data_IF_232806750003
#
_entry.id   IF_232806750003
#
_cell.length_a   1.000
_cell.length_b   1.000
_cell.length_c   1.000
_cell.angle_alpha   90.00
_cell.angle_beta   90.00
_cell.angle_gamma   90.00
#
_symmetry.space_group_name_H-M   'P 1'
#
loop_
_entity.id
_entity.type
_entity.pdbx_description
1 polymer ?
#
# COMPACT_ATOMS: atom_id res chain seq x y z
N UNK A 1 -28.17 41.36 38.04
CA UNK A 1 -28.12 41.95 37.21
C UNK A 1 -26.76 41.91 36.96
N UNK A 2 -25.84 41.46 35.82
CA UNK A 2 -26.36 40.63 34.79
C UNK A 2 -25.53 39.10 34.53
N UNK A 3 -26.27 38.69 33.96
CA UNK A 3 -25.95 36.94 33.01
C UNK A 3 -25.29 37.29 32.22
N UNK A 4 -23.84 36.77 31.87
CA UNK A 4 -22.98 36.33 30.39
C UNK A 4 -22.55 34.72 30.82
N UNK A 5 -23.18 34.24 30.41
CA UNK A 5 -22.99 33.35 28.89
C UNK A 5 -21.96 32.42 28.58
N UNK A 6 -22.17 31.41 28.57
CA UNK A 6 -21.87 30.71 28.45
C UNK A 6 -20.37 30.19 27.10
N UNK A 7 -19.53 29.49 27.18
CA UNK A 7 -18.96 28.93 26.12
C UNK A 7 -18.68 27.14 26.88
N UNK A 8 -19.45 26.45 26.35
CA UNK A 8 -19.42 24.71 26.79
C UNK A 8 -18.47 24.68 25.41
N UNK A 9 -16.93 24.62 25.46
CA UNK A 9 -16.25 23.25 24.74
C UNK A 9 -16.28 22.32 25.58
N UNK A 10 -17.35 20.98 24.56
CA UNK A 10 -17.22 19.58 24.66
C UNK A 10 -16.07 19.55 24.19
N UNK A 11 -14.95 18.80 25.33
CA UNK A 11 -13.71 18.09 25.01
C UNK A 11 -14.73 16.19 24.75
N UNK A 12 -14.20 15.54 23.66
CA UNK A 12 -14.82 13.83 23.28
C UNK A 12 -13.77 13.40 24.58
N UNK A 13 -14.78 12.74 25.48
CA UNK A 13 -14.28 11.35 26.15
C UNK A 13 -13.61 10.56 25.73
N UNK A 14 -12.18 10.58 25.31
CA UNK A 14 -11.52 9.75 24.92
C UNK A 14 -11.69 8.68 25.90
N UNK A 15 -11.99 7.65 25.13
CA UNK A 15 -11.97 6.31 26.14
C UNK A 15 -11.27 5.61 26.39
N UNK A 16 -10.57 5.88 27.82
CA UNK A 16 -9.72 5.99 28.39
C UNK A 16 -9.89 4.37 28.78
N UNK A 17 -8.58 3.22 28.12
CA UNK A 17 -8.74 2.14 28.23
C UNK A 17 -8.70 1.57 29.37
N UNK A 18 -9.23 1.21 29.95
CA UNK A 18 -9.29 0.45 31.45
C UNK A 18 -9.04 -1.15 30.82
N UNK A 19 -8.23 -1.22 30.98
CA UNK A 19 -7.74 -2.80 30.71
C UNK A 19 -8.79 -3.77 31.58
N UNK A 20 -9.55 -4.46 30.87
CA UNK A 20 -10.36 -5.17 31.20
C UNK A 20 -9.93 -6.49 32.74
N UNK A 21 -10.73 -6.30 33.59
CA UNK A 21 -10.12 -7.09 34.40
C UNK A 21 -9.74 -8.77 34.44
N UNK A 22 -10.35 -9.13 33.21
CA UNK A 22 -10.22 -10.15 32.56
C UNK A 22 -8.88 -10.48 31.89
N UNK A 23 -8.54 -9.31 30.97
CA UNK A 23 -7.04 -9.32 30.52
C UNK A 23 -5.62 -8.94 31.72
N UNK A 24 -6.57 -8.25 32.52
CA UNK A 24 -5.53 -8.14 33.92
C UNK A 24 -5.28 -8.98 34.98
N UNK A 25 -6.14 -10.13 34.86
CA UNK A 25 -5.93 -11.66 35.42
C UNK A 25 -4.67 -12.56 34.41
N UNK A 26 -4.82 -12.40 33.36
CA UNK A 26 -4.16 -13.03 32.06
C UNK A 26 -2.76 -12.78 31.86
N UNK A 27 -2.92 -11.27 31.79
CA UNK A 27 -1.39 -11.33 32.04
C UNK A 27 -0.75 -11.18 34.02
N UNK A 28 -1.31 -11.70 34.79
CA UNK A 28 -0.82 -11.76 35.90
C UNK A 28 -0.08 -13.52 35.75
N UNK A 29 -1.11 -13.84 35.48
CA UNK A 29 -1.02 -15.65 35.34
C UNK A 29 -0.06 -15.79 34.21
N UNK A 30 0.40 -15.21 33.34
CA UNK A 30 1.63 -15.32 32.32
C UNK A 30 3.07 -14.74 33.49
N UNK A 31 3.00 -13.56 34.05
CA UNK A 31 3.53 -13.35 34.47
C UNK A 31 4.19 -14.32 35.78
N UNK A 32 3.35 -15.14 36.42
CA UNK A 32 3.34 -16.12 37.41
C UNK A 32 4.02 -17.20 36.65
N UNK A 33 3.38 -17.76 35.34
CA UNK A 33 3.88 -18.55 34.49
C UNK A 33 5.54 -18.90 34.54
N UNK A 34 5.79 -17.56 33.62
CA UNK A 34 7.44 -16.70 33.27
C UNK A 34 8.17 -17.29 34.51
N UNK A 35 8.05 -16.32 35.90
CA UNK A 35 8.73 -16.64 36.85
C UNK A 35 8.68 -17.80 37.45
N UNK A 36 8.08 -18.41 37.63
CA UNK A 36 8.44 -20.16 38.02
C UNK A 36 8.91 -21.49 36.94
N UNK A 37 9.51 -21.38 35.91
CA UNK A 37 10.25 -21.72 34.88
C UNK A 37 11.62 -21.98 34.94
N UNK A 38 12.36 -20.25 35.65
CA UNK A 38 13.47 -20.26 36.15
C UNK A 38 14.06 -20.18 37.37
N UNK A 39 13.84 -21.63 38.26
CA UNK A 39 14.97 -21.79 39.11
C UNK A 39 15.91 -22.71 39.44
N UNK A 40 16.66 -23.02 38.34
CA UNK A 40 17.44 -23.99 38.48
C UNK A 40 18.46 -23.85 39.61
N UNK A 41 18.69 -24.68 40.49
CA UNK A 41 19.82 -24.53 41.55
C UNK A 41 21.39 -24.06 41.42
N UNK A 42 21.55 -23.49 41.04
CA UNK A 42 23.18 -22.90 40.64
C UNK A 42 23.83 -23.33 41.27
N UNK A 43 24.97 -24.45 40.80
CA UNK A 43 25.81 -25.45 41.41
C UNK A 43 27.24 -24.29 41.77
N UNK A 44 28.20 -24.32 42.29
CA UNK A 44 29.55 -23.41 42.30
C UNK A 44 30.31 -24.35 41.74
N UNK A 45 30.84 -23.71 40.38
CA UNK A 45 31.69 -24.30 38.96
C UNK A 45 33.44 -23.38 39.78
N UNK A 46 33.98 -23.74 39.58
CA UNK A 46 35.22 -23.87 40.24
C UNK A 46 36.24 -22.88 39.02
N UNK A 47 36.97 -21.86 39.04
CA UNK A 47 38.42 -21.90 38.56
C UNK A 47 39.02 -22.56 37.42
N UNK A 48 39.15 -23.12 36.28
CA UNK A 48 40.36 -23.00 36.01
C UNK A 48 40.76 -22.87 34.41
N UNK A 49 42.01 -22.93 33.88
CA UNK A 49 42.12 -21.68 32.66
C UNK A 49 42.63 -22.24 31.58
N UNK A 50 43.02 -22.07 30.52
CA UNK A 50 43.56 -22.51 29.20
C UNK A 50 42.31 -22.65 28.45
N UNK A 51 42.09 -21.89 27.10
CA UNK A 51 42.89 -22.21 25.72
C UNK A 51 42.56 -21.16 24.42
N UNK A 52 43.24 -20.93 23.91
CA UNK A 52 43.31 -19.75 22.85
C UNK A 52 43.35 -20.37 21.86
N UNK A 53 42.50 -21.57 21.27
CA UNK A 53 42.15 -22.31 20.42
C UNK A 53 40.79 -22.09 19.57
N UNK A 54 40.02 -22.17 20.63
CA UNK A 54 38.64 -22.21 20.54
C UNK A 54 37.84 -20.71 19.26
N UNK A 55 38.63 -19.93 19.48
CA UNK A 55 38.26 -18.50 18.30
C UNK A 55 38.61 -19.36 16.95
N UNK A 56 39.46 -19.56 16.57
CA UNK A 56 39.71 -19.81 15.25
C UNK A 56 38.87 -21.08 15.15
N UNK A 57 38.60 -22.03 14.84
CA UNK A 57 38.04 -23.39 15.15
C UNK A 57 36.85 -22.92 14.77
N UNK A 58 35.74 -21.80 15.33
CA UNK A 58 34.62 -21.14 15.54
C UNK A 58 34.69 -20.72 13.99
N UNK A 59 35.98 -19.58 14.04
CA UNK A 59 35.69 -19.22 12.53
C UNK A 59 35.70 -19.69 11.10
N UNK A 60 36.26 -21.01 11.24
CA UNK A 60 36.64 -21.67 10.13
C UNK A 60 35.53 -22.68 9.71
N UNK A 61 34.35 -22.90 11.29
CA UNK A 61 33.20 -23.84 11.19
C UNK A 61 32.20 -22.92 9.87
N UNK A 62 32.00 -21.26 11.07
CA UNK A 62 31.66 -20.56 9.96
C UNK A 62 31.55 -20.02 8.33
N UNK A 63 33.02 -19.80 7.82
CA UNK A 63 33.13 -20.11 6.81
C UNK A 63 32.75 -21.30 5.93
N UNK A 64 33.06 -22.47 6.46
CA UNK A 64 32.14 -23.71 5.79
C UNK A 64 30.57 -23.92 5.33
N UNK A 65 30.20 -23.32 6.69
CA UNK A 65 28.77 -22.79 6.64
C UNK A 65 28.07 -22.08 5.49
N UNK A 66 29.01 -21.30 5.46
CA UNK A 66 28.72 -19.85 4.44
C UNK A 66 28.84 -20.35 3.20
N UNK A 67 29.76 -21.00 2.97
CA UNK A 67 30.37 -21.75 1.60
C UNK A 67 28.91 -22.90 1.42
N UNK A 68 28.70 -23.63 2.15
CA UNK A 68 27.98 -24.45 2.18
C UNK A 68 26.18 -24.00 2.03
N UNK A 69 25.69 -22.91 2.47
CA UNK A 69 24.97 -22.40 1.83
C UNK A 69 24.65 -21.69 0.93
N UNK A 70 25.73 -20.91 0.29
CA UNK A 70 26.03 -20.23 -0.85
C UNK A 70 26.12 -21.31 -1.72
N UNK A 71 26.49 -22.04 -1.68
CA UNK A 71 26.44 -23.21 -2.99
C UNK A 71 25.24 -24.14 -3.18
N UNK A 72 24.12 -24.00 -1.79
CA UNK A 72 22.76 -24.45 -2.00
C UNK A 72 21.95 -23.79 -2.25
N UNK A 73 22.35 -22.35 -2.10
CA UNK A 73 21.22 -21.52 -2.63
C UNK A 73 21.41 -20.78 -4.04
N UNK A 74 22.58 -21.07 -5.12
CA UNK A 74 22.96 -20.74 -6.05
C UNK A 74 22.21 -21.32 -7.16
N UNK A 75 22.02 -22.87 -6.98
CA UNK A 75 21.11 -23.49 -8.04
C UNK A 75 19.16 -23.31 -8.02
N UNK A 76 19.30 -22.75 -6.86
CA UNK A 76 17.87 -21.99 -6.69
C UNK A 76 17.21 -20.58 -7.29
N UNK A 77 18.57 -20.10 -7.77
CA UNK A 77 18.43 -18.48 -8.50
C UNK A 77 18.36 -18.97 -9.78
N UNK A 78 19.17 -19.78 -10.03
CA UNK A 78 19.40 -19.87 -12.01
C UNK A 78 18.47 -20.83 -12.70
N UNK A 79 18.04 -21.74 -12.14
CA UNK A 79 17.02 -22.77 -12.78
C UNK A 79 15.60 -22.23 -13.12
N UNK A 80 15.63 -20.61 -12.16
CA UNK A 80 14.32 -19.53 -12.52
C UNK A 80 14.43 -19.25 -13.85
N UNK A 81 15.65 -18.87 -14.39
CA UNK A 81 15.59 -17.84 -15.82
C UNK A 81 16.01 -18.72 -16.68
N UNK A 82 15.74 -20.32 -16.98
CA UNK A 82 15.88 -20.97 -18.33
C UNK A 82 14.55 -21.29 -18.43
N UNK A 83 13.47 -21.44 -17.50
CA UNK A 83 12.02 -22.38 -18.12
C UNK A 83 11.05 -20.43 -18.44
N UNK A 84 11.94 -19.68 -18.78
CA UNK A 84 11.41 -17.96 -18.82
C UNK A 84 11.16 -17.42 -20.21
N UNK A 85 11.61 -18.72 -21.00
CA UNK A 85 11.64 -18.11 -22.40
C UNK A 85 11.20 -18.48 -23.91
N UNK A 86 9.89 -18.68 -23.18
CA UNK A 86 8.68 -19.61 -23.79
C UNK A 86 7.68 -18.61 -24.40
N UNK A 87 6.84 -18.39 -23.27
CA UNK A 87 6.09 -17.11 -23.81
C UNK A 87 5.46 -16.17 -23.14
N UNK A 88 6.02 -14.37 -23.29
CA UNK A 88 6.12 -13.67 -22.73
C UNK A 88 5.42 -12.61 -22.66
N UNK A 89 3.65 -13.31 -22.94
CA UNK A 89 2.66 -12.27 -23.19
C UNK A 89 1.47 -12.37 -22.39
N UNK A 90 1.35 -13.31 -21.38
CA UNK A 90 0.37 -13.39 -19.78
C UNK A 90 0.57 -13.16 -18.60
N UNK A 91 1.68 -13.46 -18.01
CA UNK A 91 1.90 -13.77 -16.75
C UNK A 91 2.53 -12.53 -15.78
N UNK A 92 3.28 -11.55 -16.61
CA UNK A 92 3.53 -10.92 -15.48
C UNK A 92 3.10 -9.55 -14.66
N UNK A 93 1.55 -9.60 -14.85
CA UNK A 93 1.00 -8.60 -13.72
C UNK A 93 0.75 -9.16 -12.61
N UNK A 94 0.26 -10.04 -12.50
CA UNK A 94 -0.24 -11.01 -11.25
C UNK A 94 0.85 -11.05 -10.33
N UNK A 95 2.55 -12.08 -10.85
CA UNK A 95 3.60 -12.28 -9.99
C UNK A 95 3.98 -10.73 -9.35
N UNK A 96 3.70 -9.25 -9.99
CA UNK A 96 4.40 -8.24 -9.39
C UNK A 96 3.67 -8.23 -7.99
N UNK A 97 2.48 -8.25 -8.25
CA UNK A 97 1.65 -7.98 -6.61
C UNK A 97 2.14 -8.65 -5.80
N UNK A 98 2.09 -10.03 -5.98
CA UNK A 98 2.22 -10.83 -4.72
C UNK A 98 3.53 -10.87 -4.42
N UNK A 99 4.87 -10.60 -4.78
CA UNK A 99 5.99 -10.02 -4.49
C UNK A 99 5.77 -8.78 -4.02
N UNK A 100 5.17 -8.14 -4.34
CA UNK A 100 5.22 -7.04 -3.66
C UNK A 100 3.97 -6.58 -1.81
N UNK A 101 3.50 -7.89 -2.10
CA UNK A 101 2.47 -8.13 -0.76
C UNK A 101 3.73 -9.10 0.14
N UNK A 102 4.59 -9.97 -0.52
CA UNK A 102 5.40 -10.81 0.33
C UNK A 102 6.52 -9.68 0.64
N UNK A 103 7.36 -8.91 -0.03
CA UNK A 103 7.86 -7.92 0.41
C UNK A 103 7.53 -6.95 1.61
N UNK A 104 6.72 -6.86 1.68
CA UNK A 104 5.76 -5.75 2.53
C UNK A 104 5.11 -6.58 4.01
N UNK A 105 4.80 -7.89 3.41
CA UNK A 105 4.64 -8.58 4.97
C UNK A 105 6.29 -9.14 5.85
N UNK A 106 7.01 -9.10 4.72
CA UNK A 106 8.56 -9.43 5.25
C UNK A 106 9.39 -7.96 5.75
N UNK A 107 8.79 -7.36 5.72
CA UNK A 107 8.95 -5.80 6.18
C UNK A 107 7.94 -5.67 7.39
N UNK A 108 7.09 -5.89 7.13
CA UNK A 108 5.95 -5.65 8.53
C UNK A 108 6.74 -6.61 9.84
N UNK A 109 6.96 -7.87 9.14
CA UNK A 109 7.68 -8.39 10.20
C UNK A 109 9.05 -8.50 11.27
N UNK A 110 9.76 -7.83 10.21
CA UNK A 110 11.21 -7.04 10.18
C UNK A 110 10.65 -5.70 11.60
N UNK A 111 9.97 -5.15 10.95
CA UNK A 111 9.58 -3.89 11.88
C UNK A 111 8.93 -3.97 13.18
N UNK A 112 8.57 -5.47 13.22
CA UNK A 112 7.91 -5.99 14.58
C UNK A 112 9.06 -6.39 15.47
N UNK A 113 9.63 -7.26 14.60
CA UNK A 113 10.85 -7.87 15.48
C UNK A 113 11.50 -6.82 16.55
N UNK A 114 11.74 -6.08 15.11
CA UNK A 114 13.13 -4.66 15.83
C UNK A 114 12.27 -3.87 16.88
N UNK A 115 10.80 -3.51 16.94
CA UNK A 115 9.78 -3.14 17.74
C UNK A 115 10.11 -3.28 19.35
N UNK A 116 9.64 -5.11 19.27
CA UNK A 116 10.12 -5.79 20.19
C UNK A 116 11.59 -6.05 20.87
N UNK A 117 12.80 -5.65 20.29
CA UNK A 117 13.54 -5.90 20.49
C UNK A 117 14.04 -4.45 21.25
N UNK A 118 13.65 -3.07 20.55
CA UNK A 118 13.47 -1.81 21.79
C UNK A 118 12.92 -1.87 22.36
N UNK A 119 11.62 -2.39 22.87
CA UNK A 119 10.82 -2.20 24.05
C UNK A 119 11.56 -3.42 25.21
N UNK A 120 12.56 -4.23 24.44
CA UNK A 120 13.19 -4.85 25.79
C UNK A 120 14.03 -4.37 26.15
N UNK A 121 15.33 -3.60 25.27
CA UNK A 121 15.99 -2.76 25.24
C UNK A 121 15.72 -1.78 26.58
N UNK A 122 14.17 -1.33 25.87
CA UNK A 122 13.79 0.28 27.08
C UNK A 122 13.45 -0.62 28.38
N UNK A 123 12.91 -1.59 28.54
CA UNK A 123 12.81 -2.77 30.19
C UNK A 123 14.08 -2.06 30.48
N UNK A 124 15.40 -3.14 29.89
CA UNK A 124 16.58 -3.12 30.49
C UNK A 124 17.23 -1.97 30.94
N UNK A 125 16.81 -0.95 30.41
CA UNK A 125 17.18 1.01 30.27
C UNK A 125 16.55 1.35 31.83
N UNK A 126 15.28 1.25 31.94
CA UNK A 126 14.73 1.28 33.22
C UNK A 126 15.33 0.74 34.19
N UNK A 127 15.30 -0.68 34.37
CA UNK A 127 16.06 -1.18 35.34
C UNK A 127 17.45 -1.49 35.75
N UNK A 128 18.34 -0.50 34.81
CA UNK A 128 19.80 -0.55 35.19
C UNK A 128 19.45 0.88 35.96
N UNK A 129 18.28 1.71 36.01
CA UNK A 129 18.00 3.20 36.74
C UNK A 129 17.71 2.86 37.63
N UNK A 130 16.83 1.89 37.85
CA UNK A 130 16.55 1.42 39.40
C UNK A 130 17.57 0.59 40.55
N UNK A 131 18.13 -0.26 39.72
CA UNK A 131 19.62 -0.48 40.05
C UNK A 131 20.80 0.43 40.81
N UNK A 132 21.02 1.78 40.10
CA UNK A 132 21.24 2.94 40.33
C UNK A 132 20.87 3.52 41.52
N UNK A 133 19.33 3.82 41.74
CA UNK A 133 18.93 4.31 42.77
C UNK A 133 18.77 2.93 43.98
N UNK A 134 18.70 2.31 43.89
CA UNK A 134 18.39 1.10 45.20
C UNK A 134 20.16 1.22 45.65
N UNK A 135 20.87 1.26 44.52
CA UNK A 135 22.58 1.47 45.18
C UNK A 135 22.85 2.51 46.02
N UNK A 136 22.31 3.31 45.63
CA UNK A 136 22.32 4.79 46.19
C UNK A 136 21.74 4.69 48.58
N UNK A 137 20.25 4.08 48.00
CA UNK A 137 19.92 3.83 49.31
C UNK A 137 20.57 2.95 50.29
N UNK A 138 20.98 1.45 49.20
CA UNK A 138 21.59 0.37 50.13
C UNK A 138 22.95 1.08 50.84
N UNK A 139 23.86 1.94 50.03
CA UNK A 139 24.84 2.79 50.50
C UNK A 139 24.76 3.65 51.99
N UNK A 140 23.74 4.24 51.28
CA UNK A 140 23.01 4.75 52.83
C UNK A 140 22.67 4.38 54.01
N UNK A 141 22.04 2.61 53.71
CA UNK A 141 21.63 2.20 55.05
C UNK A 141 23.03 1.20 55.54
N UNK A 142 24.00 0.89 54.51
CA UNK A 142 24.93 0.16 55.43
C UNK A 142 25.79 1.42 56.35
N UNK A 143 25.62 2.50 55.72
CA UNK A 143 26.54 3.32 56.39
C UNK A 143 25.96 3.92 57.92
N UNK A 144 24.50 4.01 57.67
CA UNK A 144 23.99 3.99 58.95
C UNK A 144 23.84 2.92 60.01
N UNK A 145 23.68 1.76 59.36
CA UNK A 145 24.04 0.84 60.05
C UNK A 145 25.39 0.84 60.76
N UNK A 146 26.16 0.06 60.34
CA UNK A 146 27.43 1.00 60.55
C UNK A 146 28.02 1.65 61.45
N UNK A 147 27.29 3.41 61.76
CA UNK A 147 27.29 4.45 62.73
C UNK A 147 26.45 3.95 64.09
N UNK A 148 25.38 3.06 63.77
CA UNK A 148 24.65 2.54 64.60
C UNK A 148 25.18 1.71 65.46
N UNK A 149 26.00 0.33 65.04
CA UNK A 149 26.89 -0.37 65.74
C UNK A 149 27.94 0.36 66.26
N UNK A 150 28.60 1.09 66.07
CA UNK A 150 29.56 1.76 66.71
C UNK A 150 29.40 3.01 67.67
N UNK A 151 28.21 2.87 67.49
CA UNK A 151 27.47 3.73 68.63
C UNK A 151 27.08 2.95 69.62
N UNK A 152 26.65 2.03 69.27
CA UNK A 152 25.79 0.90 70.19
C UNK A 152 27.11 0.27 70.96
N UNK A 153 27.94 -0.03 70.92
CA UNK A 153 28.87 -0.57 70.93
C UNK A 153 30.33 0.75 72.18
N UNK A 154 29.69 1.73 71.87
CA UNK A 154 30.02 2.65 72.28
C UNK A 154 29.93 2.53 74.16
N UNK A 155 28.24 3.11 73.85
CA UNK A 155 27.65 2.99 75.26
C UNK A 155 27.83 1.70 76.50
N UNK A 156 27.75 0.50 75.29
CA UNK A 156 28.25 -0.69 75.98
C UNK A 156 30.08 -0.66 76.92
N UNK A 157 30.95 -0.26 76.20
CA UNK A 157 31.97 -0.38 76.56
C UNK A 157 32.49 0.81 77.39
N UNK A 158 31.40 1.86 77.80
CA UNK A 158 31.75 2.70 78.79
C UNK A 158 30.22 2.65 79.99
N UNK A 159 29.84 1.20 79.76
CA UNK A 159 29.03 1.06 80.56
C UNK A 159 30.23 0.19 81.33
N UNK A 160 30.74 -1.00 80.79
CA UNK A 160 31.33 -1.77 81.30
C UNK A 160 32.47 -1.39 82.13
N UNK A 161 33.38 0.37 81.51
CA UNK A 161 34.60 0.95 82.29
C UNK A 161 33.80 1.37 83.52
N UNK A 162 32.63 2.28 83.44
CA UNK A 162 32.20 2.66 84.26
C UNK A 162 31.57 1.75 86.12
N UNK A 163 31.43 0.50 85.09
CA UNK A 163 30.76 -0.75 86.51
C UNK A 163 32.68 -1.26 87.07
N UNK A 164 33.24 -1.22 86.15
CA UNK A 164 35.07 -1.36 86.67
C UNK A 164 35.41 -0.23 87.48
N UNK A 165 35.12 0.82 87.60
CA UNK A 165 35.95 1.90 88.41
C UNK A 165 35.21 2.14 89.94
N UNK A 166 33.69 1.48 89.22
CA UNK A 166 33.03 1.88 91.19
C UNK A 166 33.23 0.72 91.52
N UNK A 167 33.81 -0.84 91.05
CA UNK A 167 34.17 -1.83 91.74
C UNK A 167 35.73 -1.16 92.51
N UNK A 168 35.96 0.01 91.99
CA UNK A 168 37.63 -0.38 92.21
C UNK A 168 37.94 0.27 93.41
N UNK A 169 36.47 1.29 93.73
CA UNK A 169 37.20 2.23 94.97
C UNK A 169 37.98 3.22 94.62
N UNK A 170 38.12 3.89 92.91
CA UNK A 170 38.21 4.72 92.90
C UNK A 170 37.70 6.38 93.55
N UNK A 171 38.14 7.03 93.81
CA UNK A 171 37.61 8.68 93.84
C UNK A 171 36.63 8.94 92.85
N UNK A 172 35.41 9.78 92.73
CA UNK A 172 34.76 10.22 92.17
C UNK A 172 35.25 10.84 90.61
N UNK A 173 35.87 11.80 91.18
CA UNK A 173 36.45 12.74 90.52
C UNK A 173 37.87 12.11 89.71
N UNK A 174 38.39 11.08 89.65
CA UNK A 174 39.34 10.19 88.98
C UNK A 174 38.52 9.35 87.88
N UNK A 175 37.96 8.85 88.58
CA UNK A 175 36.64 7.50 87.67
C UNK A 175 36.21 8.28 86.34
N UNK A 176 35.28 10.05 86.97
CA UNK A 176 35.05 10.82 85.85
C UNK A 176 36.09 11.33 84.93
N UNK A 177 37.57 11.40 85.33
CA UNK A 177 38.26 12.36 84.37
C UNK A 177 38.66 11.34 83.98
N UNK A 178 38.80 9.88 83.88
CA UNK A 178 39.16 8.55 82.98
C UNK A 178 38.66 7.89 82.23
N UNK A 179 36.74 8.17 82.93
CA UNK A 179 36.08 7.74 81.49
C UNK A 179 35.86 8.69 80.44
N UNK A 180 36.15 10.16 80.67
CA UNK A 180 36.21 11.62 79.86
C UNK A 180 37.38 11.18 78.84
N UNK A 181 38.72 10.85 79.34
CA UNK A 181 39.59 10.20 78.56
C UNK A 181 39.64 8.92 77.27
N UNK A 182 38.78 8.43 78.07
CA UNK A 182 38.82 6.52 77.34
C UNK A 182 37.25 6.87 76.49
N UNK A 183 36.98 7.63 76.62
CA UNK A 183 35.50 8.52 75.83
C UNK A 183 35.85 9.21 74.51
N UNK A 184 37.16 10.18 75.22
CA UNK A 184 37.22 10.47 73.80
C UNK A 184 38.46 10.13 72.73
N UNK A 185 38.83 9.11 73.26
CA UNK A 185 40.18 8.13 72.58
C UNK A 185 38.85 7.46 71.74
N UNK A 186 38.01 6.72 72.02
CA UNK A 186 37.42 5.51 71.86
C UNK A 186 36.42 6.05 70.65
N UNK A 187 36.02 7.59 70.96
CA UNK A 187 35.23 8.44 69.64
C UNK A 187 36.04 8.48 68.37
N UNK A 188 37.76 9.19 69.29
CA UNK A 188 38.06 9.69 68.31
C UNK A 188 38.81 8.34 67.26
N UNK A 189 39.12 6.93 67.60
CA UNK A 189 39.08 5.66 66.94
C UNK A 189 37.91 5.45 66.52
N UNK A 190 36.91 5.43 67.28
CA UNK A 190 35.46 5.09 65.61
C UNK A 190 34.97 5.67 64.85
N UNK A 191 35.44 7.61 64.68
CA UNK A 191 35.69 8.09 63.78
C UNK A 191 36.04 7.78 62.66
N UNK A 192 37.55 7.73 63.21
CA UNK A 192 38.27 7.07 62.13
C UNK A 192 37.65 5.84 61.52
N UNK A 193 37.94 4.91 62.08
CA UNK A 193 36.94 3.71 61.49
C UNK A 193 35.59 4.15 60.72
N UNK A 194 34.50 4.97 60.61
CA UNK A 194 33.67 5.19 60.32
C UNK A 194 34.44 6.30 58.81
N UNK A 195 35.02 6.84 59.24
CA UNK A 195 35.35 7.77 57.81
C UNK A 195 36.29 6.54 56.78
N UNK A 196 37.02 6.04 57.51
CA UNK A 196 37.86 4.83 56.52
C UNK A 196 36.66 3.53 55.74
N UNK A 197 35.35 3.32 56.64
CA UNK A 197 34.80 2.60 55.75
C UNK A 197 33.79 3.46 54.68
N UNK A 198 33.32 4.49 54.93
CA UNK A 198 32.58 5.61 54.36
C UNK A 198 33.63 5.80 52.75
N UNK A 199 34.31 5.99 52.84
CA UNK A 199 36.05 6.35 51.68
C UNK A 199 35.70 4.44 51.17
N UNK A 200 35.99 3.65 51.57
CA UNK A 200 36.00 2.39 51.09
C UNK A 200 34.55 2.15 50.31
N UNK A 201 33.40 2.22 51.01
CA UNK A 201 32.06 2.13 50.39
C UNK A 201 32.14 3.34 49.63
N UNK A 202 32.41 4.46 49.35
CA UNK A 202 32.31 5.62 48.34
C UNK A 202 33.15 5.20 47.16
N UNK A 203 34.24 4.09 47.11
CA UNK A 203 34.76 4.00 46.12
C UNK A 203 34.39 2.70 45.57
N UNK A 204 33.40 1.75 45.83
CA UNK A 204 33.15 0.37 45.45
C UNK A 204 31.47 1.55 44.60
N UNK A 205 30.80 2.18 45.47
CA UNK A 205 29.84 2.47 45.24
C UNK A 205 30.15 3.38 43.61
N UNK A 206 31.10 4.12 43.95
CA UNK A 206 31.80 4.90 42.43
C UNK A 206 31.98 4.19 40.95
N UNK A 207 32.27 2.57 41.88
CA UNK A 207 33.01 1.62 40.72
C UNK A 207 32.03 1.11 39.84
N UNK A 208 30.69 0.61 40.55
CA UNK A 208 29.69 0.29 40.56
C UNK A 208 28.25 1.51 39.68
N UNK A 209 28.53 2.67 39.94
CA UNK A 209 27.68 3.40 39.58
C UNK A 209 28.62 3.85 37.78
N UNK A 210 29.76 3.57 37.49
CA UNK A 210 30.46 3.94 37.04
C UNK A 210 30.08 3.07 35.64
N UNK A 211 30.00 1.38 36.39
CA UNK A 211 29.45 0.07 35.24
C UNK A 211 28.14 0.54 34.90
N UNK A 212 27.07 0.89 35.91
CA UNK A 212 25.71 1.22 35.58
C UNK A 212 25.78 1.93 34.79
N UNK A 213 26.51 3.42 34.87
CA UNK A 213 26.71 4.42 33.67
C UNK A 213 27.09 4.13 32.18
N UNK A 214 27.88 3.39 31.74
CA UNK A 214 28.45 2.61 30.69
C UNK A 214 27.97 1.67 30.34
N UNK A 215 27.01 0.65 30.63
CA UNK A 215 25.85 -0.15 30.48
C UNK A 215 24.68 0.90 29.85
N UNK A 216 24.40 2.01 30.67
CA UNK A 216 23.07 2.75 29.93
C UNK A 216 23.76 3.82 28.72
N UNK A 217 24.59 4.16 29.01
CA UNK A 217 25.75 4.95 27.61
C UNK A 217 25.49 3.36 26.43
N UNK A 218 25.55 2.29 26.76
CA UNK A 218 25.76 0.83 25.60
C UNK A 218 24.36 1.11 25.16
N UNK A 219 23.52 0.90 26.17
CA UNK A 219 21.62 0.84 25.78
C UNK A 219 21.30 2.10 25.13
N UNK A 220 21.54 3.26 25.31
CA UNK A 220 21.16 4.25 24.93
C UNK A 220 21.81 4.36 23.04
N UNK A 221 23.18 4.22 23.12
CA UNK A 221 23.48 4.13 21.86
C UNK A 221 22.59 3.32 20.96
N UNK A 222 22.89 1.54 21.79
CA UNK A 222 21.87 0.53 20.97
C UNK A 222 20.31 0.89 20.54
N UNK A 223 20.00 1.52 21.13
CA UNK A 223 18.39 2.33 20.91
C UNK A 223 18.84 3.08 19.73
N UNK A 224 19.86 3.90 19.91
CA UNK A 224 19.42 4.70 18.58
C UNK A 224 19.95 4.01 17.50
N UNK A 225 21.46 2.75 17.55
CA UNK A 225 21.34 2.73 16.29
C UNK A 225 19.88 1.47 15.56
N UNK A 226 19.31 1.10 16.32
CA UNK A 226 18.08 0.52 15.99
C UNK A 226 16.48 1.49 15.48
N UNK A 227 16.77 2.41 16.48
CA UNK A 227 15.45 3.66 16.16
C UNK A 227 15.81 4.27 14.70
N UNK A 228 16.91 4.57 14.49
CA UNK A 228 17.07 5.39 12.95
C UNK A 228 16.96 4.14 12.07
N UNK A 229 17.01 3.74 11.80
CA UNK A 229 17.21 2.75 9.99
C UNK A 229 15.63 1.93 10.70
N UNK A 230 14.88 2.00 11.33
CA UNK A 230 13.48 1.38 11.78
C UNK A 230 12.73 2.52 10.84
N UNK A 231 13.09 3.94 11.66
CA UNK A 231 12.46 5.14 10.71
C UNK A 231 12.78 5.39 9.72
N UNK A 232 13.40 5.22 9.12
CA UNK A 232 13.90 5.29 7.60
C UNK A 232 13.57 4.48 6.36
N UNK A 233 13.13 3.13 7.20
CA UNK A 233 12.42 1.93 6.75
C UNK A 233 11.07 2.39 6.72
N UNK A 234 10.30 2.18 7.85
CA UNK A 234 8.91 3.20 7.85
C UNK A 234 8.51 4.23 6.51
N UNK A 235 9.57 5.31 6.50
CA UNK A 235 9.76 6.24 5.74
C UNK A 235 9.92 5.84 4.21
N UNK A 236 11.00 5.40 4.09
CA UNK A 236 10.75 4.50 2.80
C UNK A 236 9.60 3.94 2.15
N UNK A 237 8.71 3.20 3.06
CA UNK A 237 7.51 1.76 2.43
C UNK A 237 6.42 3.26 2.97
N UNK A 238 5.97 4.11 3.46
CA UNK A 238 5.32 4.87 3.29
C UNK A 238 5.64 6.05 2.22
N UNK A 239 6.75 6.18 1.43
CA UNK A 239 6.95 6.98 0.29
C UNK A 239 6.31 5.89 -0.71
N UNK A 240 6.68 4.78 -0.70
CA UNK A 240 6.58 3.60 -2.00
C UNK A 240 4.91 3.44 -2.25
N UNK A 241 4.16 3.10 -0.71
CA UNK A 241 2.68 3.51 -0.54
C UNK A 241 2.03 4.22 -1.21
N UNK A 242 2.47 5.89 -0.95
CA UNK A 242 1.94 6.93 -1.49
C UNK A 242 2.40 6.93 -2.99
N UNK A 243 3.70 6.36 -3.71
CA UNK A 243 3.80 6.47 -5.27
C UNK A 243 2.82 5.73 -5.74
N UNK A 244 3.03 4.46 -4.87
CA UNK A 244 1.63 3.78 -5.51
C UNK A 244 -0.07 3.70 -5.95
N UNK A 245 -0.70 4.84 -4.43
CA UNK A 245 -1.49 5.16 -4.51
C UNK A 245 -2.00 6.55 -5.54
N UNK A 246 -1.30 6.89 -6.13
CA UNK A 246 -0.74 7.81 -7.04
C UNK A 246 -1.03 7.11 -8.97
N UNK A 247 -0.20 5.90 -8.51
CA UNK A 247 0.04 5.28 -9.43
C UNK A 247 -1.39 4.54 -10.10
N UNK A 248 -2.23 4.43 -8.92
CA UNK A 248 -3.18 3.59 -9.40
C UNK A 248 -4.43 4.40 -9.28
N UNK A 249 -4.22 5.82 -8.94
CA UNK A 249 -4.99 6.61 -9.47
C UNK A 249 -4.80 7.28 -10.90
N UNK A 250 -4.02 7.03 -11.15
CA UNK A 250 -3.90 7.41 -12.53
C UNK A 250 -4.28 6.33 -13.85
N UNK A 251 -4.01 5.21 -13.37
CA UNK A 251 -4.32 4.12 -14.10
C UNK A 251 -6.24 4.39 -14.42
N UNK A 252 -6.86 4.50 -13.18
CA UNK A 252 -8.30 4.64 -12.78
C UNK A 252 -8.56 5.43 -13.65
N UNK A 253 -7.38 6.87 -13.89
CA UNK A 253 -7.99 7.89 -14.84
C UNK A 253 -7.64 7.74 -16.49
N UNK A 254 -6.66 6.76 -16.80
CA UNK A 254 -6.91 6.24 -18.37
C UNK A 254 -7.98 5.43 -18.40
N UNK A 255 -8.24 4.58 -17.39
CA UNK A 255 -9.94 3.56 -17.70
C UNK A 255 -10.97 4.44 -18.02
N UNK A 256 -11.04 5.20 -17.37
CA UNK A 256 -12.58 6.47 -17.39
C UNK A 256 -12.25 6.89 -18.69
N UNK A 257 -10.78 7.38 -19.38
CA UNK A 257 -11.04 7.89 -20.44
C UNK A 257 -11.00 6.96 -21.90
N UNK A 258 -10.27 5.93 -21.48
CA UNK A 258 -10.90 4.94 -22.32
C UNK A 258 -12.25 4.25 -22.63
N UNK A 259 -12.49 4.79 -21.79
CA UNK A 259 -13.73 3.82 -21.68
C UNK A 259 -14.69 4.48 -22.07
N UNK A 260 -14.77 6.31 -21.87
CA UNK A 260 -15.59 7.20 -22.34
C UNK A 260 -15.11 7.27 -24.04
N UNK A 261 -13.68 7.61 -24.38
CA UNK A 261 -13.51 6.87 -25.88
C UNK A 261 -14.39 6.04 -26.60
N UNK A 262 -14.05 4.67 -26.16
CA UNK A 262 -14.95 3.84 -26.37
C UNK A 262 -16.08 3.96 -26.75
N UNK A 263 -16.98 4.50 -25.82
CA UNK A 263 -18.35 4.49 -25.92
C UNK A 263 -18.67 6.19 -26.92
N UNK A 264 -17.76 7.02 -26.84
CA UNK A 264 -18.02 7.86 -27.94
C UNK A 264 -17.71 7.40 -29.42
N UNK A 265 -16.90 6.43 -29.29
CA UNK A 265 -17.02 5.64 -30.85
C UNK A 265 -17.86 4.29 -31.51
N UNK A 266 -18.59 3.98 -30.10
CA UNK A 266 -19.71 3.37 -30.18
C UNK A 266 -20.95 3.82 -30.44
N UNK A 267 -21.43 5.74 -30.46
CA UNK A 267 -22.15 6.37 -30.42
C UNK A 267 -21.91 6.59 -31.64
N UNK A 268 -20.85 7.30 -32.24
CA UNK A 268 -20.51 7.49 -34.29
C UNK A 268 -21.09 6.25 -34.74
N UNK A 269 -20.65 4.86 -34.51
CA UNK A 269 -20.83 4.00 -35.13
C UNK A 269 -22.76 3.96 -35.17
N UNK A 270 -23.20 3.97 -33.85
CA UNK A 270 -24.63 4.10 -34.15
C UNK A 270 -25.21 5.06 -35.05
N UNK A 271 -24.54 6.34 -34.93
CA UNK A 271 -24.95 7.34 -35.79
C UNK A 271 -24.77 7.20 -37.12
N UNK A 272 -23.44 6.58 -37.59
CA UNK A 272 -22.93 6.15 -38.90
C UNK A 272 -24.12 5.38 -39.62
N UNK A 273 -24.42 3.99 -38.68
CA UNK A 273 -25.87 3.19 -39.18
C UNK A 273 -26.79 3.22 -39.19
N UNK A 274 -27.58 4.47 -38.26
CA UNK A 274 -28.50 5.13 -38.89
C UNK A 274 -28.72 6.14 -40.38
N UNK A 275 -27.73 6.70 -40.28
CA UNK A 275 -27.89 7.58 -41.41
C UNK A 275 -27.70 6.48 -42.92
N UNK A 276 -26.99 5.94 -42.69
CA UNK A 276 -27.34 4.64 -43.94
C UNK A 276 -28.35 4.17 -43.69
N UNK A 277 -29.25 3.71 -42.88
CA UNK A 277 -30.23 2.96 -42.89
C UNK A 277 -31.41 3.95 -43.56
N UNK A 278 -31.28 5.24 -42.94
CA UNK A 278 -31.83 6.30 -44.03
C UNK A 278 -31.74 6.51 -45.71
N UNK A 279 -30.72 6.38 -45.66
CA UNK A 279 -29.94 6.37 -46.91
C UNK A 279 -30.54 5.34 -48.15
N UNK A 280 -30.78 3.93 -47.63
CA UNK A 280 -31.21 2.57 -47.64
C UNK A 280 -33.02 2.56 -47.88
N UNK A 281 -33.61 3.57 -46.92
CA UNK A 281 -34.90 3.89 -47.13
C UNK A 281 -35.23 4.69 -47.92
N UNK A 282 -34.44 5.46 -48.42
CA UNK A 282 -34.80 6.48 -49.11
C UNK A 282 -34.41 6.34 -50.74
N UNK A 283 -33.39 5.47 -51.33
CA UNK A 283 -33.09 4.85 -52.51
C UNK A 283 -34.13 3.37 -52.68
N UNK A 284 -35.14 2.77 -51.22
CA UNK A 284 -35.88 1.96 -51.84
C UNK A 284 -36.96 2.86 -52.40
N UNK A 285 -37.31 3.49 -51.72
CA UNK A 285 -38.57 5.03 -52.04
C UNK A 285 -38.59 5.18 -53.04
N UNK A 286 -37.05 5.53 -53.51
CA UNK A 286 -36.75 5.95 -55.24
C UNK A 286 -36.84 5.23 -56.16
N UNK A 287 -36.54 3.88 -55.79
CA UNK A 287 -36.67 2.79 -56.54
C UNK A 287 -37.97 2.01 -56.75
N UNK A 288 -38.62 2.16 -55.71
CA UNK A 288 -39.95 1.92 -55.98
C UNK A 288 -40.97 2.70 -56.66
N UNK A 289 -40.86 3.95 -56.88
CA UNK A 289 -41.15 5.39 -57.76
C UNK A 289 -40.59 5.12 -58.92
N UNK A 290 -39.71 4.57 -59.16
CA UNK A 290 -39.53 4.23 -60.72
C UNK A 290 -39.24 3.22 -61.49
N UNK A 291 -40.18 2.38 -60.66
CA UNK A 291 -41.00 1.30 -60.93
C UNK A 291 -42.14 1.13 -61.78
N UNK A 292 -43.06 2.02 -61.44
CA UNK A 292 -43.96 2.03 -62.52
C UNK A 292 -43.74 3.11 -63.56
N UNK A 293 -42.42 3.89 -63.62
CA UNK A 293 -42.50 4.88 -64.74
C UNK A 293 -41.76 3.59 -65.76
N UNK A 294 -41.14 2.39 -65.20
CA UNK A 294 -40.33 1.67 -65.78
C UNK A 294 -41.54 0.94 -66.69
N UNK A 295 -42.47 0.54 -65.69
CA UNK A 295 -43.60 -0.55 -66.61
C UNK A 295 -44.42 0.37 -67.59
N UNK A 296 -44.70 1.69 -66.96
CA UNK A 296 -45.23 2.46 -68.01
C UNK A 296 -44.42 2.43 -69.66
N UNK A 297 -43.07 2.54 -69.23
CA UNK A 297 -42.06 3.03 -70.28
C UNK A 297 -42.58 1.42 -71.17
N UNK A 298 -42.40 0.05 -70.62
CA UNK A 298 -42.33 -1.23 -71.17
C UNK A 298 -43.70 -0.97 -71.61
N UNK A 299 -45.24 -1.01 -71.14
CA UNK A 299 -46.07 -0.75 -71.68
C UNK A 299 -46.48 -0.14 -73.26
N UNK A 300 -45.81 1.50 -73.61
CA UNK A 300 -45.21 2.27 -74.22
C UNK A 300 -44.58 1.06 -75.27
N UNK A 301 -43.79 0.98 -75.18
CA UNK A 301 -42.80 0.56 -75.90
C UNK A 301 -43.22 -1.08 -76.87
N UNK A 302 -43.93 -1.72 -75.86
CA UNK A 302 -44.98 -2.94 -76.30
C UNK A 302 -45.98 -2.40 -77.49
N UNK A 303 -46.60 -1.58 -77.14
CA UNK A 303 -47.78 -0.78 -77.98
C UNK A 303 -47.19 0.03 -79.43
N UNK A 304 -45.60 0.56 -79.40
CA UNK A 304 -45.30 0.82 -80.58
C UNK A 304 -44.82 -0.34 -81.42
N UNK A 305 -44.61 -1.70 -80.99
CA UNK A 305 -44.09 -2.57 -81.58
C UNK A 305 -45.23 -3.41 -82.51
N UNK A 306 -46.45 -3.34 -81.47
CA UNK A 306 -47.72 -3.97 -82.26
C UNK A 306 -48.01 -3.03 -83.33
N UNK A 307 -47.86 -2.19 -83.22
CA UNK A 307 -48.36 -1.02 -84.34
C UNK A 307 -47.35 -0.62 -85.11
N UNK A 308 -45.85 -1.37 -85.30
CA UNK A 308 -45.00 -1.32 -85.84
C UNK A 308 -44.98 -2.73 -86.91
N UNK A 309 -45.49 -3.66 -86.11
CA UNK A 309 -46.05 -5.21 -86.60
C UNK A 309 -47.00 -5.44 -87.59
N UNK A 310 -48.08 -4.59 -87.21
CA UNK A 310 -49.48 -3.93 -87.71
C UNK A 310 -49.69 -3.67 -89.04
N UNK A 311 -48.99 -2.37 -89.18
CA UNK A 311 -47.99 -1.60 -90.65
C UNK A 311 -47.49 -2.61 -90.84
N UNK A 312 -46.33 -3.49 -90.84
CA UNK A 312 -45.11 -4.17 -91.71
C UNK A 312 -46.87 -5.55 -92.19
N UNK A 313 -48.05 -6.06 -91.53
CA UNK A 313 -48.75 -6.62 -92.08
C UNK A 313 -49.96 -6.49 -92.89
N UNK A 314 -50.16 -5.16 -93.04
CA UNK A 314 -51.43 -4.35 -94.06
C UNK A 314 -51.29 -4.81 -95.18
N UNK A 315 -52.30 -6.06 -95.86
CA UNK A 315 -52.41 -5.94 -97.28
C UNK A 315 -52.62 -4.80 -98.42
N UNK A 316 -52.10 -4.96 -98.93
CA UNK A 316 -51.69 -3.75 -100.33
C UNK A 316 -53.12 -3.95 -100.84
N UNK A 317 -54.47 -3.54 -100.53
CA UNK A 317 -55.51 -3.74 -101.12
C UNK A 317 -57.01 -2.80 -101.48
N UNK A 318 -57.24 -2.13 -102.71
CA UNK A 318 -58.20 -1.28 -102.77
C UNK A 318 -59.41 -1.46 -101.96
N UNK A 319 -58.92 -0.32 -101.27
CA UNK A 319 -60.04 0.84 -100.62
C UNK A 319 -59.35 1.88 -100.47
N UNK A 320 -58.89 3.01 -101.35
CA UNK A 320 -58.00 4.31 -101.11
C UNK A 320 -58.48 5.15 -99.64
N UNK A 321 -59.62 5.81 -100.01
CA UNK A 321 -59.94 6.51 -99.17
C UNK A 321 -60.18 6.37 -97.65
N UNK A 322 -60.68 4.76 -97.41
CA UNK A 322 -60.91 4.58 -95.93
C UNK A 322 -59.34 3.79 -95.48
N UNK A 323 -58.35 3.43 -95.97
CA UNK A 323 -57.52 2.82 -95.78
C UNK A 323 -56.18 4.09 -95.54
N UNK A 324 -56.29 5.30 -96.29
CA UNK A 324 -55.43 6.17 -96.33
C UNK A 324 -55.65 6.86 -94.98
N UNK A 325 -56.82 7.20 -94.45
CA UNK A 325 -57.44 7.50 -93.08
C UNK A 325 -57.16 6.86 -91.93
N UNK A 326 -57.34 5.49 -92.20
CA UNK A 326 -56.68 4.66 -91.14
C UNK A 326 -55.47 4.39 -90.73
N UNK A 327 -54.68 4.65 -92.17
CA UNK A 327 -53.34 4.56 -92.04
C UNK A 327 -52.57 5.93 -90.97
N UNK A 328 -53.63 7.35 -91.43
CA UNK A 328 -53.26 8.40 -90.94
C UNK A 328 -53.25 8.60 -89.32
N UNK A 329 -54.51 8.35 -89.17
CA UNK A 329 -55.14 7.81 -87.85
C UNK A 329 -53.83 7.32 -86.81
N UNK A 330 -53.29 5.93 -87.43
CA UNK A 330 -52.58 4.89 -86.91
C UNK A 330 -51.01 5.61 -86.71
N UNK A 331 -50.61 6.50 -87.43
CA UNK A 331 -49.39 7.36 -87.68
C UNK A 331 -49.68 8.73 -87.10
N UNK A 332 -50.57 9.63 -86.52
CA UNK A 332 -51.23 10.59 -85.58
C UNK A 332 -50.78 9.73 -83.94
N UNK A 333 -51.63 8.29 -84.32
CA UNK A 333 -51.32 7.84 -82.32
C UNK A 333 -50.28 7.27 -82.43
N UNK A 334 -49.08 6.59 -83.00
CA UNK A 334 -47.69 6.33 -82.59
C UNK A 334 -46.77 8.05 -82.50
N UNK A 335 -47.30 9.19 -83.19
CA UNK A 335 -46.50 10.11 -83.11
C UNK A 335 -46.82 10.48 -81.60
N UNK A 336 -48.17 10.48 -81.08
CA UNK A 336 -48.59 10.46 -79.57
C UNK A 336 -47.89 9.64 -79.09
N UNK A 337 -47.89 8.49 -79.11
CA UNK A 337 -47.08 7.56 -78.32
C UNK A 337 -45.36 7.77 -78.10
N UNK A 338 -44.92 7.64 -79.15
CA UNK A 338 -43.79 8.25 -79.55
C UNK A 338 -43.19 9.58 -78.34
N UNK A 339 -44.39 10.91 -78.38
CA UNK A 339 -44.40 11.93 -78.19
C UNK A 339 -44.41 11.89 -76.24
N UNK A 340 -45.37 10.92 -76.05
CA UNK A 340 -45.41 10.60 -74.90
C UNK A 340 -44.31 9.68 -73.73
N UNK A 341 -43.47 9.03 -74.85
CA UNK A 341 -42.06 8.26 -74.58
C UNK A 341 -41.09 9.39 -74.36
N UNK A 342 -41.13 10.02 -75.12
CA UNK A 342 -40.06 11.49 -75.09
C UNK A 342 -40.20 12.53 -74.16
N UNK A 343 -41.60 12.71 -73.56
CA UNK A 343 -42.06 13.28 -72.89
C UNK A 343 -41.49 12.73 -71.53
N UNK A 344 -41.12 11.38 -71.34
CA UNK A 344 -40.91 10.82 -69.93
C UNK A 344 -38.91 11.51 -69.76
N UNK A 345 -39.29 11.64 -67.76
CA UNK A 345 -38.01 12.54 -67.63
C UNK A 345 -36.72 11.91 -67.75
N UNK A 346 -36.62 10.57 -68.08
CA UNK A 346 -35.23 10.34 -68.40
C UNK A 346 -34.35 10.08 -69.95
N UNK A 347 -35.59 10.46 -71.00
CA UNK A 347 -35.19 10.74 -72.32
C UNK A 347 -35.05 11.93 -72.25
N UNK A 348 -36.16 12.78 -72.27
CA UNK A 348 -35.62 14.67 -72.15
C UNK A 348 -34.48 14.48 -71.37
N UNK A 349 -34.05 14.29 -71.08
CA UNK A 349 -32.61 15.18 -69.67
C UNK A 349 -31.79 14.28 -70.44
N UNK A 350 -31.50 13.06 -71.12
CA UNK A 350 -30.46 12.58 -71.94
C UNK A 350 -30.36 13.14 -73.51
N UNK A 351 -31.27 12.92 -73.69
CA UNK A 351 -31.54 13.90 -75.45
C UNK A 351 -32.26 14.86 -75.48
N UNK A 352 -31.80 16.46 -75.45
CA UNK A 352 -32.42 17.51 -75.29
C UNK A 352 -32.67 17.59 -76.83
N UNK A 353 -33.71 18.37 -77.10
CA UNK A 353 -34.04 18.78 -78.35
C UNK A 353 -34.28 17.36 -79.03
N UNK A 354 -34.19 16.17 -78.80
CA UNK A 354 -35.20 15.62 -79.68
C UNK A 354 -36.53 15.12 -79.96
N UNK A 355 -37.46 15.99 -78.88
CA UNK A 355 -38.76 15.92 -79.24
C UNK A 355 -38.79 16.99 -79.75
N UNK A 356 -38.19 18.26 -80.03
CA UNK A 356 -38.23 18.89 -80.78
C UNK A 356 -37.93 18.84 -82.41
N UNK A 357 -36.87 17.96 -83.06
CA UNK A 357 -36.65 17.55 -84.09
C UNK A 357 -37.36 16.83 -84.71
N UNK A 358 -38.31 15.84 -84.05
CA UNK A 358 -39.09 14.69 -83.98
C UNK A 358 -40.23 15.48 -84.43
N UNK A 359 -40.76 16.80 -83.66
CA UNK A 359 -42.39 18.09 -84.44
C UNK A 359 -41.59 17.90 -85.57
N UNK A 360 -40.71 18.40 -85.62
CA UNK A 360 -40.38 19.51 -87.22
C UNK A 360 -40.23 18.07 -88.01
N UNK A 361 -39.79 17.02 -87.93
CA UNK A 361 -40.02 16.00 -88.91
C UNK A 361 -41.33 15.42 -89.41
N UNK A 362 -42.26 15.76 -88.22
CA UNK A 362 -43.77 15.31 -88.41
C UNK A 362 -44.63 16.49 -88.90
N UNK A 363 -44.34 17.47 -88.44
CA UNK A 363 -44.68 18.71 -88.95
C UNK A 363 -44.32 18.80 -90.98
N UNK A 364 -43.26 18.51 -91.76
CA UNK A 364 -42.84 18.36 -92.74
C UNK A 364 -43.33 17.33 -93.54
N UNK A 365 -44.22 16.11 -92.75
CA UNK A 365 -44.70 14.67 -93.63
C UNK A 365 -46.26 15.15 -93.65
N UNK A 366 -46.73 16.38 -92.63
CA UNK A 366 -48.43 16.79 -93.27
C UNK A 366 -48.42 17.77 -93.81
N UNK A 367 -47.45 18.31 -94.63
CA UNK A 367 -47.74 18.85 -95.97
C UNK A 367 -47.18 18.41 -97.38
#
# INVERSE_FOLDING_TARGET
>A
MDTESTRNDSIPAGNGGMISEDERREILEEIEESVRVKREPLAPTSARGSNGAALPLAVNIGALILVALTVFLVPGFYNISERRLVDPEMETAGGAVEFFRALRHEADLEIQEQEQTIETLQQQYVQVKAEREALRKDFDRQLQGRADELETGLKATLDAERARLAASGQTEAASQARLAELQATLQAERSRELEAFSVRLQEEADKRDKELSDTQARFNDELRQRTEPLKAEIERLSSIDASQRLASQDLARRYESLRRESAAKQAELIAETETLRLQLYEAKAIAKRLEPQQDARRTLLERLEILARSYASAPIGSGHQAMEQATMLMLLQAKVDTRALLAAEPLRSSHPGLAERLDEYFRNYEN
#
